data_IF_421609811784
#
_entry.id   IF_421609811784
#
_cell.length_a   1.000
_cell.length_b   1.000
_cell.length_c   1.000
_cell.angle_alpha   90.00
_cell.angle_beta   90.00
_cell.angle_gamma   90.00
#
_symmetry.space_group_name_H-M   'P 1'
#
loop_
_entity.id
_entity.type
_entity.pdbx_description
1 polymer ?
#
# COMPACT_ATOMS: atom_id res chain seq x y z
N UNK A 1 7.11 15.75 -8.61
CA UNK A 1 8.37 14.99 -8.59
C UNK A 1 8.49 13.73 -8.40
N UNK A 2 9.21 12.95 -9.49
CA UNK A 2 9.49 11.58 -9.83
C UNK A 2 10.48 11.01 -9.06
N UNK A 3 9.79 9.67 -8.69
CA UNK A 3 10.68 8.88 -7.17
C UNK A 3 11.73 8.26 -7.96
N UNK A 4 13.04 8.60 -7.82
CA UNK A 4 14.23 8.12 -8.36
C UNK A 4 14.07 6.67 -8.49
N UNK A 5 14.32 6.06 -9.70
CA UNK A 5 14.54 4.48 -10.15
C UNK A 5 15.50 4.18 -9.34
N UNK A 6 15.51 3.67 -8.20
CA UNK A 6 16.50 2.56 -7.49
C UNK A 6 16.11 2.79 -6.13
N UNK A 7 15.10 3.88 -5.23
CA UNK A 7 15.32 3.63 -3.98
C UNK A 7 13.97 2.91 -3.99
N UNK A 8 13.33 2.04 -4.13
CA UNK A 8 12.51 1.39 -3.98
C UNK A 8 12.72 -0.05 -2.88
N UNK A 9 11.87 0.15 -1.88
CA UNK A 9 11.53 -1.25 -0.77
C UNK A 9 10.87 -2.15 -1.45
N UNK A 10 11.12 -3.30 -1.68
CA UNK A 10 10.23 -4.24 -2.58
C UNK A 10 9.17 -5.30 -1.73
N UNK A 11 7.98 -5.67 -1.54
CA UNK A 11 8.10 -6.39 -0.70
C UNK A 11 7.53 -7.90 -1.43
N UNK A 12 8.35 -8.07 -0.53
CA UNK A 12 8.86 -10.37 -0.61
C UNK A 12 7.86 -11.19 -0.48
N UNK A 13 6.95 -10.22 0.34
CA UNK A 13 5.87 -11.52 0.78
C UNK A 13 4.50 -11.88 0.00
N UNK A 14 3.44 -12.38 1.00
CA UNK A 14 2.24 -12.60 0.69
C UNK A 14 1.64 -11.84 -0.86
N UNK A 15 1.61 -12.22 -1.76
CA UNK A 15 0.57 -11.39 -2.87
C UNK A 15 -0.73 -11.47 -3.55
N UNK A 16 -2.05 -11.16 -3.75
CA UNK A 16 -3.11 -10.80 -4.53
C UNK A 16 -2.93 -10.32 -6.44
N UNK A 17 -3.28 -11.26 -6.88
CA UNK A 17 -3.86 -10.76 -8.45
C UNK A 17 -4.96 -10.03 -8.32
N UNK A 18 -5.57 -8.73 -8.69
CA UNK A 18 -6.50 -8.24 -8.97
C UNK A 18 -6.44 -7.63 -10.45
N UNK A 19 -7.21 -8.05 -11.18
CA UNK A 19 -7.29 -7.45 -12.74
C UNK A 19 -5.96 -6.99 -13.53
N UNK A 20 -5.56 -8.17 -13.26
CA UNK A 20 -4.15 -8.43 -13.94
C UNK A 20 -2.86 -7.29 -12.77
N UNK A 21 -3.24 -6.80 -12.21
CA UNK A 21 -2.56 -5.59 -10.95
C UNK A 21 -2.20 -7.21 -10.23
N UNK A 22 -0.97 -6.71 -9.41
CA UNK A 22 -0.23 -7.50 -8.35
C UNK A 22 -0.35 -7.06 -7.23
N UNK A 23 -0.80 -7.22 -6.18
CA UNK A 23 -0.72 -6.14 -4.64
C UNK A 23 0.15 -7.40 -3.83
N UNK A 24 0.68 -6.24 -3.02
CA UNK A 24 1.27 -7.31 -1.04
C UNK A 24 0.48 -6.99 -0.83
N UNK A 25 0.27 -7.90 -0.03
CA UNK A 25 -0.96 -8.58 0.97
C UNK A 25 -0.58 -8.80 2.44
N UNK A 26 -0.60 -8.47 3.59
CA UNK A 26 -0.35 -8.37 5.09
C UNK A 26 -1.71 -9.01 5.90
N UNK A 27 -1.64 -10.12 6.95
CA UNK A 27 -2.66 -10.08 7.70
C UNK A 27 -2.69 -9.02 9.01
N UNK A 28 -3.49 -7.90 9.35
CA UNK A 28 -3.03 -7.03 10.04
C UNK A 28 -4.26 -7.59 11.41
N UNK A 29 -4.18 -7.15 12.52
CA UNK A 29 -5.17 -7.48 13.69
C UNK A 29 -5.15 -6.13 14.59
N UNK A 30 -6.34 -5.12 14.93
CA UNK A 30 -5.96 -4.25 15.88
C UNK A 30 -6.53 -4.51 16.62
N UNK A 31 -6.03 -3.84 18.23
CA UNK A 31 -6.37 -4.39 19.30
C UNK A 31 -8.60 -4.61 19.40
N UNK A 32 -8.96 -5.04 19.92
CA UNK A 32 -10.12 -5.57 20.11
C UNK A 32 -10.71 -5.92 18.53
N UNK A 33 -10.23 -6.38 17.95
CA UNK A 33 -10.33 -6.67 16.33
C UNK A 33 -10.37 -8.16 15.83
N UNK A 34 -10.85 -8.69 14.87
CA UNK A 34 -10.66 -9.53 14.29
C UNK A 34 -9.95 -9.64 13.08
N UNK A 35 -9.06 -10.17 12.78
CA UNK A 35 -7.71 -10.82 11.62
C UNK A 35 -8.54 -10.27 10.34
N UNK A 36 -8.09 -9.28 9.61
CA UNK A 36 -8.40 -8.70 8.28
C UNK A 36 -6.98 -8.95 7.64
N UNK A 37 -7.43 -9.05 5.68
CA UNK A 37 -6.36 -8.69 5.45
C UNK A 37 -6.27 -7.05 4.91
N UNK A 38 -4.60 -6.55 4.27
CA UNK A 38 -4.62 -5.09 4.11
C UNK A 38 -3.35 -5.45 2.77
N UNK A 39 -3.94 -4.30 2.30
CA UNK A 39 -2.76 -3.87 1.25
C UNK A 39 -1.57 -3.50 1.83
N UNK A 40 -0.35 -4.10 1.34
CA UNK A 40 1.09 -3.63 2.25
C UNK A 40 1.31 -1.64 1.96
N UNK A 41 1.13 -1.79 0.77
CA UNK A 41 0.96 -0.51 0.66
C UNK A 41 0.40 0.77 1.27
N UNK A 42 -0.80 0.21 2.07
CA UNK A 42 -1.77 0.67 3.08
C UNK A 42 -1.64 0.90 4.17
N UNK A 43 -0.92 -0.35 4.68
CA UNK A 43 -0.09 -0.30 5.96
C UNK A 43 1.07 0.46 6.10
N UNK A 44 1.95 0.62 5.46
CA UNK A 44 3.00 1.16 4.88
C UNK A 44 2.51 2.70 5.42
N UNK A 45 1.30 3.40 4.73
CA UNK A 45 1.59 4.46 4.41
C UNK A 45 0.24 5.02 6.30
N UNK A 46 -0.31 4.33 6.72
CA UNK A 46 -0.88 4.07 8.15
C UNK A 46 0.13 3.97 9.46
N UNK A 47 1.14 3.16 8.86
CA UNK A 47 2.58 3.39 9.96
C UNK A 47 2.75 4.50 10.12
N UNK A 48 3.40 5.48 8.59
CA UNK A 48 4.22 6.37 8.35
C UNK A 48 3.18 7.79 8.85
N UNK A 49 2.01 7.40 9.02
CA UNK A 49 1.15 8.66 9.58
C UNK A 49 0.54 8.85 10.68
N UNK A 50 1.55 7.19 11.42
CA UNK A 50 0.79 7.16 12.83
C UNK A 50 -0.94 6.93 13.18
N UNK A 51 -1.84 7.17 12.21
CA UNK A 51 -3.53 7.23 12.27
C UNK A 51 -4.19 6.58 11.26
N UNK A 52 -4.98 5.67 11.91
CA UNK A 52 -6.17 4.63 10.91
C UNK A 52 -6.89 5.34 10.01
N UNK A 53 -6.92 6.90 9.73
CA UNK A 53 -7.80 7.55 9.53
C UNK A 53 -7.47 8.12 8.11
N UNK A 54 -6.64 6.87 7.26
CA UNK A 54 -6.78 6.83 5.96
C UNK A 54 -7.99 6.12 5.45
N UNK A 55 -9.03 6.97 4.60
CA UNK A 55 -9.84 6.87 3.80
C UNK A 55 -10.17 5.10 2.72
N UNK A 56 -11.17 4.19 3.03
CA UNK A 56 -10.56 3.03 2.56
C UNK A 56 -10.90 3.10 1.56
N UNK A 57 -11.68 4.07 0.81
CA UNK A 57 -11.70 4.46 -1.22
C UNK A 57 -10.63 4.92 -1.64
N UNK A 58 -9.79 5.35 -0.73
CA UNK A 58 -8.26 5.89 -1.73
C UNK A 58 -7.54 4.32 -2.11
N UNK A 59 -7.30 4.51 -3.19
CA UNK A 59 -6.39 3.30 -3.79
C UNK A 59 -4.55 3.77 -4.00
N UNK A 60 -4.06 2.65 -3.65
CA UNK A 60 -2.56 3.29 -3.53
C UNK A 60 -2.01 3.58 -5.09
N UNK A 61 -1.79 4.43 -5.50
CA UNK A 61 -0.77 4.61 -7.01
C UNK A 61 0.79 5.14 -6.63
N UNK A 62 1.75 3.83 -7.80
CA UNK A 62 2.88 4.30 -7.08
C UNK A 62 3.76 4.83 -8.59
N UNK A 63 4.22 5.59 -7.71
CA UNK A 63 4.85 6.90 -8.68
C UNK A 63 6.09 6.44 -9.72
N UNK A 64 7.03 4.79 -8.27
CA UNK A 64 8.05 3.88 -9.24
C UNK A 64 7.55 3.17 -10.27
N UNK A 65 5.90 3.07 -10.25
CA UNK A 65 5.43 1.81 -11.37
C UNK A 65 5.47 0.63 -11.19
N UNK A 66 6.34 0.31 -9.67
CA UNK A 66 5.97 -0.83 -9.14
C UNK A 66 4.82 -1.28 -8.08
N UNK A 67 4.22 -2.32 -8.35
CA UNK A 67 3.15 -2.42 -7.28
C UNK A 67 3.10 -2.54 -5.80
N UNK A 68 4.31 -3.59 -6.13
CA UNK A 68 5.01 -4.48 -4.82
C UNK A 68 6.11 -3.21 -4.15
N UNK A 69 6.13 -2.26 -4.29
CA UNK A 69 7.45 -0.95 -3.60
C UNK A 69 6.43 -0.80 -1.96
N UNK A 70 6.70 -0.78 -1.12
CA UNK A 70 6.39 0.00 0.19
C UNK A 70 6.86 1.19 0.44
N UNK A 71 8.02 1.60 -0.12
CA UNK A 71 8.72 2.78 0.45
C UNK A 71 7.52 4.31 0.24
N UNK A 72 6.87 4.64 1.41
CA UNK A 72 6.01 5.45 1.47
C UNK A 72 6.36 6.80 0.54
N UNK A 73 7.32 7.17 0.03
CA UNK A 73 7.69 8.43 -0.67
C UNK A 73 7.42 8.04 -2.04
N UNK A 74 7.02 6.77 -2.49
CA UNK A 74 6.73 5.95 -4.03
C UNK A 74 5.29 6.42 -4.25
N UNK A 75 4.37 6.21 -2.88
CA UNK A 75 3.28 5.82 -2.69
C UNK A 75 2.14 6.73 -2.61
N UNK A 76 1.54 7.46 -3.15
CA UNK A 76 0.19 8.26 -3.33
C UNK A 76 -1.03 7.66 -3.44
N UNK A 77 -2.16 8.21 -2.36
CA UNK A 77 -3.08 7.61 -2.47
C UNK A 77 -4.44 8.00 -2.74
N UNK A 78 -4.88 8.47 -3.98
CA UNK A 78 -6.27 8.90 -4.51
C UNK A 78 -7.43 7.93 -4.58
N UNK A 79 -8.23 8.83 -4.73
CA UNK A 79 -9.46 9.00 -5.12
C UNK A 79 -9.84 7.27 -5.66
N UNK A 80 -10.43 6.70 -5.80
CA UNK A 80 -10.94 5.63 -7.23
C UNK A 80 -12.32 6.45 -8.12
N UNK A 81 -11.47 6.73 -8.76
CA UNK A 81 -12.61 7.84 -10.08
C UNK A 81 -12.57 9.06 -10.77
N UNK A 82 -10.90 9.27 -10.43
CA UNK A 82 -10.30 10.41 -11.37
C UNK A 82 -9.30 9.90 -12.72
#
# INVERSE_FOLDING_TARGET
EEAENGACIIWTGATQRRNNYILGMINVTYPNAKRTKMNVARLAKILQLKSTDLAKNLDASHLCHNALCVNTDHIVFRTSGD
#
